data_IF_692707453536
#
_entry.id   IF_692707453536
#
_cell.length_a   1.000
_cell.length_b   1.000
_cell.length_c   1.000
_cell.angle_alpha   90.00
_cell.angle_beta   90.00
_cell.angle_gamma   90.00
#
_symmetry.space_group_name_H-M   'P 1'
#
loop_
_entity.id
_entity.type
_entity.pdbx_description
1 polymer ?
#
# COMPACT_ATOMS: atom_id res chain seq x y z
N UNK A 1 -10.69 14.98 -13.77
CA UNK A 1 -10.47 15.03 -11.99
C UNK A 1 -9.32 13.94 -11.31
N UNK A 2 -8.33 14.81 -10.99
CA UNK A 2 -7.33 14.03 -10.06
C UNK A 2 -7.35 12.73 -9.46
N UNK A 3 -7.02 11.44 -9.89
CA UNK A 3 -6.88 10.33 -9.22
C UNK A 3 -6.35 10.26 -7.79
N UNK A 4 -6.77 9.62 -6.98
CA UNK A 4 -6.64 9.59 -5.28
C UNK A 4 -5.20 8.52 -5.23
N UNK A 5 -3.95 9.59 -5.38
CA UNK A 5 -2.84 8.64 -5.24
C UNK A 5 -3.42 7.39 -3.44
N UNK A 6 -2.80 6.05 -3.39
CA UNK A 6 -3.75 5.20 -2.50
C UNK A 6 -2.35 4.69 -1.74
N UNK A 7 -1.42 4.33 -2.29
CA UNK A 7 -0.01 3.84 -1.84
C UNK A 7 1.18 4.01 -3.07
N UNK A 8 2.31 4.00 -2.50
CA UNK A 8 3.41 4.29 -3.63
C UNK A 8 4.41 3.37 -2.42
N UNK A 9 4.99 2.67 -3.15
CA UNK A 9 6.40 1.75 -2.66
C UNK A 9 7.26 0.91 -3.57
N UNK A 10 8.48 0.52 -3.18
CA UNK A 10 9.77 0.02 -4.29
C UNK A 10 9.03 -2.00 -4.41
N UNK A 11 9.22 -1.90 -5.82
CA UNK A 11 8.93 -3.11 -6.40
C UNK A 11 9.82 -4.40 -5.80
N UNK A 12 11.12 -4.23 -5.10
CA UNK A 12 11.84 -4.99 -4.34
C UNK A 12 11.43 -5.46 -3.15
N UNK A 13 10.67 -4.57 -2.54
CA UNK A 13 9.64 -5.34 -1.01
C UNK A 13 8.79 -6.33 -1.44
N UNK A 14 8.31 -6.58 -2.59
CA UNK A 14 7.52 -7.88 -2.95
C UNK A 14 7.99 -8.69 -4.02
N UNK A 15 7.42 -9.96 -4.51
CA UNK A 15 7.74 -10.90 -5.42
C UNK A 15 6.35 -10.80 -6.07
N UNK A 16 7.15 -10.38 -7.67
CA UNK A 16 5.86 -10.34 -8.56
C UNK A 16 5.38 -11.02 -9.14
N UNK A 17 4.24 -11.91 -9.50
CA UNK A 17 3.77 -13.26 -9.68
C UNK A 17 3.74 -13.18 -10.85
N UNK A 18 2.95 -14.34 -12.10
CA UNK A 18 2.97 -14.14 -13.50
C UNK A 18 2.34 -15.22 -14.00
N UNK A 19 2.10 -15.23 -15.09
CA UNK A 19 1.35 -16.31 -15.84
C UNK A 19 2.07 -16.48 -17.43
N UNK A 20 2.00 -17.66 -17.81
CA UNK A 20 2.56 -17.90 -19.05
C UNK A 20 4.11 -17.34 -19.70
N UNK A 21 5.12 -16.92 -18.22
CA UNK A 21 6.05 -16.48 -18.62
C UNK A 21 6.38 -14.55 -18.28
N UNK A 22 5.32 -14.19 -18.16
CA UNK A 22 5.35 -12.54 -17.86
C UNK A 22 4.90 -12.42 -16.66
N UNK A 23 4.97 -11.38 -16.14
CA UNK A 23 4.74 -10.99 -14.73
C UNK A 23 3.39 -9.72 -15.06
N UNK A 24 2.40 -9.97 -13.60
CA UNK A 24 1.04 -9.70 -13.80
C UNK A 24 1.50 -8.07 -13.71
N UNK A 25 2.52 -7.54 -13.42
CA UNK A 25 2.72 -5.86 -13.39
C UNK A 25 2.88 -5.69 -14.26
N UNK A 26 4.13 -6.52 -14.98
CA UNK A 26 4.50 -5.45 -16.65
C UNK A 26 2.89 -5.64 -17.47
N UNK A 27 2.34 -6.21 -17.33
CA UNK A 27 1.11 -6.35 -18.11
C UNK A 27 -0.06 -5.81 -17.47
N UNK A 28 0.09 -5.06 -16.91
CA UNK A 28 -1.10 -4.63 -15.69
C UNK A 28 -2.41 -3.57 -16.06
N UNK A 29 -1.24 -2.85 -16.88
CA UNK A 29 -2.53 -1.99 -18.33
C UNK A 29 -3.08 -2.72 -19.19
N UNK A 30 -2.71 -3.60 -19.94
CA UNK A 30 -3.13 -4.32 -21.02
C UNK A 30 -4.32 -5.56 -20.08
N UNK A 31 -4.11 -5.78 -18.80
CA UNK A 31 -4.94 -6.79 -18.04
C UNK A 31 -6.67 -5.86 -17.94
N UNK A 32 -5.77 -4.42 -17.11
CA UNK A 32 -7.09 -3.84 -16.98
C UNK A 32 -7.78 -3.46 -18.56
N UNK A 33 -6.89 -2.96 -19.37
CA UNK A 33 -7.88 -2.49 -20.54
C UNK A 33 -8.80 -3.51 -21.37
N UNK A 34 -8.17 -4.89 -21.09
CA UNK A 34 -8.69 -6.29 -21.75
C UNK A 34 -10.19 -6.39 -20.66
N UNK A 35 -9.84 -6.99 -19.52
CA UNK A 35 -11.40 -6.31 -18.57
C UNK A 35 -12.28 -5.38 -19.14
N UNK A 36 -11.77 -3.85 -19.06
CA UNK A 36 -12.84 -3.35 -19.70
C UNK A 36 -13.37 -3.70 -21.01
N UNK A 37 -12.75 -3.55 -21.91
CA UNK A 37 -13.45 -4.43 -23.38
C UNK A 37 -13.67 -5.34 -23.21
N UNK A 38 -14.13 -6.30 -21.98
CA UNK A 38 -14.79 -7.53 -21.57
C UNK A 38 -15.36 -7.04 -20.85
N UNK A 39 -16.05 -5.95 -20.47
CA UNK A 39 -17.37 -5.10 -19.29
C UNK A 39 -17.17 -6.31 -17.97
N UNK A 40 -15.92 -6.07 -17.48
CA UNK A 40 -15.70 -6.49 -16.25
C UNK A 40 -15.39 -5.34 -15.59
N UNK A 41 -15.90 -4.35 -15.59
CA UNK A 41 -15.84 -3.08 -14.06
C UNK A 41 -15.58 -3.34 -13.15
N UNK A 42 -16.44 -3.85 -12.41
CA UNK A 42 -16.50 -4.61 -10.98
C UNK A 42 -14.60 -4.53 -10.75
N UNK A 43 -14.42 -5.69 -11.69
CA UNK A 43 -12.80 -6.46 -11.45
C UNK A 43 -11.84 -4.65 -11.82
N UNK A 44 -12.04 -3.71 -12.57
CA UNK A 44 -11.19 -3.03 -13.49
C UNK A 44 -11.42 -1.67 -11.83
N UNK A 45 -12.42 -1.89 -11.46
CA UNK A 45 -12.09 -0.53 -10.39
C UNK A 45 -11.80 -1.13 -9.04
N UNK A 46 -11.84 -2.60 -9.13
CA UNK A 46 -11.33 -2.95 -7.84
C UNK A 46 -9.52 -2.85 -7.53
N UNK A 47 -9.17 -2.89 -9.12
CA UNK A 47 -7.74 -3.05 -9.38
C UNK A 47 -7.16 -1.40 -9.36
N UNK A 48 -5.70 -1.53 -8.82
CA UNK A 48 -5.40 0.34 -8.82
C UNK A 48 -4.37 0.39 -10.00
N UNK A 49 -4.36 1.63 -10.16
CA UNK A 49 -3.67 1.43 -12.01
C UNK A 49 -2.11 2.22 -11.13
N UNK A 50 -1.21 1.62 -11.85
CA UNK A 50 -0.01 1.64 -11.17
C UNK A 50 0.74 2.21 -12.38
N UNK A 51 1.35 3.56 -11.58
CA UNK A 51 2.72 4.72 -11.95
C UNK A 51 3.72 4.12 -12.30
N UNK A 52 5.04 3.87 -12.44
CA UNK A 52 5.83 3.82 -12.49
C UNK A 52 6.79 5.13 -12.67
N UNK A 53 7.90 5.50 -11.55
CA UNK A 53 8.48 6.80 -11.44
C UNK A 53 9.58 6.58 -12.73
N UNK A 54 10.44 7.64 -13.15
CA UNK A 54 11.20 7.55 -14.19
C UNK A 54 12.74 7.03 -14.08
N UNK A 55 12.91 6.38 -12.79
CA UNK A 55 14.05 5.20 -12.56
C UNK A 55 13.56 4.09 -12.66
N UNK A 56 12.12 3.45 -12.57
CA UNK A 56 11.53 2.25 -12.44
C UNK A 56 11.47 1.16 -11.20
N UNK A 57 11.91 1.73 -10.37
CA UNK A 57 12.22 0.99 -9.41
C UNK A 57 11.23 0.97 -8.29
N UNK A 58 10.52 2.18 -8.41
CA UNK A 58 9.36 2.94 -7.35
C UNK A 58 8.18 2.57 -8.03
N UNK A 59 7.00 2.31 -7.87
CA UNK A 59 5.19 2.46 -8.53
C UNK A 59 4.67 3.24 -7.44
N UNK A 60 3.74 4.13 -7.80
CA UNK A 60 2.49 4.67 -7.75
C UNK A 60 1.35 4.16 -8.07
N UNK A 61 0.47 3.74 -6.50
CA UNK A 61 -0.58 3.12 -7.11
C UNK A 61 -2.26 4.04 -6.96
N UNK A 62 -2.76 4.47 -8.02
CA UNK A 62 -3.83 5.63 -7.76
C UNK A 62 -5.07 4.60 -8.21
N UNK A 63 -6.37 4.97 -7.18
CA UNK A 63 -7.28 4.72 -7.24
C UNK A 63 -8.06 4.97 -8.68
N UNK A 64 -9.14 4.00 -9.03
CA UNK A 64 -9.65 4.09 -10.70
C UNK A 64 -10.91 5.12 -10.18
N UNK A 65 -11.47 5.23 -8.95
CA UNK A 65 -12.39 5.36 -8.84
C UNK A 65 -12.39 7.51 -8.06
N UNK A 66 -13.15 8.08 -7.90
CA UNK A 66 -13.13 9.12 -7.55
C UNK A 66 -14.04 9.05 -6.00
N UNK A 67 -12.98 9.71 -5.02
CA UNK A 67 -13.99 9.39 -3.85
C UNK A 67 -12.50 9.84 -2.38
N UNK A 68 -12.67 9.76 -0.70
CA UNK A 68 -11.66 9.83 -0.38
C UNK A 68 -11.19 8.04 0.00
N UNK A 69 -10.28 7.68 0.21
CA UNK A 69 -9.53 6.87 0.15
C UNK A 69 -9.63 6.30 1.93
N UNK A 70 -9.84 5.36 2.02
CA UNK A 70 -10.07 4.77 3.97
C UNK A 70 -8.85 3.31 3.82
N UNK A 71 -7.92 3.13 4.65
CA UNK A 71 -7.45 2.17 4.98
C UNK A 71 -8.57 1.09 5.29
N UNK A 72 -8.08 -0.50 4.69
CA UNK A 72 -8.82 -1.44 4.95
C UNK A 72 -8.66 -1.60 6.63
N UNK A 73 -7.32 -1.48 7.56
CA UNK A 73 -7.43 -1.62 8.74
C UNK A 73 -8.07 -0.31 9.76
N UNK A 74 -8.45 0.94 8.86
CA UNK A 74 -9.24 1.65 9.59
C UNK A 74 -10.79 1.94 9.50
N UNK A 75 -11.34 0.94 8.39
CA UNK A 75 -12.80 0.81 8.22
C UNK A 75 -13.70 0.25 8.90
N UNK A 76 -14.92 0.36 9.17
CA UNK A 76 -15.57 0.07 10.00
C UNK A 76 -15.74 -1.56 9.62
N UNK A 77 -16.14 -2.38 10.86
CA UNK A 77 -16.94 -4.27 10.45
C UNK A 77 -17.83 -4.07 9.31
N UNK A 78 -19.04 -3.13 9.24
CA UNK A 78 -19.94 -3.44 8.50
C UNK A 78 -19.58 -3.02 6.97
N UNK A 79 -18.78 -1.94 6.76
CA UNK A 79 -18.15 -1.78 5.61
C UNK A 79 -16.95 -2.76 5.00
N UNK A 80 -16.03 -3.43 5.96
CA UNK A 80 -15.27 -4.44 5.55
C UNK A 80 -16.01 -5.69 5.35
N UNK A 81 -16.75 -5.91 5.71
CA UNK A 81 -17.90 -7.17 5.41
C UNK A 81 -18.78 -6.85 4.26
N UNK A 82 -18.99 -5.74 3.65
CA UNK A 82 -19.69 -5.36 2.62
C UNK A 82 -18.66 -5.20 1.29
N UNK A 83 -17.53 -5.04 1.91
CA UNK A 83 -16.43 -4.68 0.80
C UNK A 83 -15.52 -6.26 0.04
N UNK A 84 -15.82 -7.55 1.62
CA UNK A 84 -15.63 -8.60 1.01
C UNK A 84 -16.25 -9.60 0.40
N UNK A 85 -18.02 -9.45 1.06
CA UNK A 85 -18.19 -10.23 -0.06
C UNK A 85 -18.37 -9.59 -2.19
N UNK A 86 -18.31 -8.17 -2.25
CA UNK A 86 -18.23 -7.92 -3.08
C UNK A 86 -16.96 -8.25 -3.91
N UNK A 87 -15.65 -8.28 -3.37
CA UNK A 87 -14.43 -8.77 -3.48
C UNK A 87 -14.50 -10.24 -4.09
N UNK A 88 -15.40 -11.31 -3.61
CA UNK A 88 -15.57 -12.56 -3.47
C UNK A 88 -16.57 -12.68 -4.69
N UNK A 89 -17.45 -11.73 -5.02
CA UNK A 89 -17.66 -12.18 -6.32
C UNK A 89 -17.49 -11.44 -7.08
N UNK A 90 -16.57 -10.82 -7.28
CA UNK A 90 -15.46 -10.24 -8.01
C UNK A 90 -14.74 -10.88 -8.60
N UNK A 91 -13.85 -11.56 -8.10
CA UNK A 91 -12.63 -13.00 -7.45
C UNK A 91 -13.03 -14.17 -8.46
N UNK A 92 -14.58 -14.26 -8.10
CA UNK A 92 -15.09 -15.34 -8.91
C UNK A 92 -15.28 -15.59 -10.19
N UNK A 93 -16.12 -13.88 -10.37
CA UNK A 93 -16.30 -13.69 -12.09
C UNK A 93 -14.68 -13.59 -13.11
N UNK A 94 -13.51 -13.50 -12.19
CA UNK A 94 -12.39 -13.22 -12.99
C UNK A 94 -11.59 -14.72 -13.01
N UNK A 95 -12.51 -15.44 -11.96
CA UNK A 95 -11.79 -16.61 -12.10
C UNK A 95 -12.35 -17.63 -13.35
N UNK A 96 -13.78 -17.34 -13.40
CA UNK A 96 -14.68 -18.13 -14.48
C UNK A 96 -14.35 -17.28 -15.74
N UNK A 97 -14.13 -16.17 -15.92
CA UNK A 97 -13.02 -15.37 -17.35
C UNK A 97 -11.68 -16.14 -18.10
N UNK A 98 -10.71 -16.29 -16.53
CA UNK A 98 -9.99 -16.58 -16.72
C UNK A 98 -9.66 -18.08 -17.05
N UNK A 99 -10.43 -19.50 -16.71
CA UNK A 99 -10.62 -20.29 -17.13
C UNK A 99 -11.10 -20.60 -18.21
N UNK A 100 -12.26 -20.08 -19.11
CA UNK A 100 -12.76 -19.30 -20.22
C UNK A 100 -11.80 -18.88 -21.27
N UNK A 101 -11.02 -18.20 -21.02
CA UNK A 101 -9.80 -17.54 -21.57
C UNK A 101 -8.39 -18.63 -21.59
N UNK A 102 -8.38 -19.30 -20.56
CA UNK A 102 -7.14 -20.79 -20.71
C UNK A 102 -8.02 -21.96 -21.82
N UNK A 103 -9.03 -22.00 -21.92
CA UNK A 103 -9.79 -23.17 -22.65
C UNK A 103 -9.75 -22.64 -24.74
N UNK A 104 -9.34 -21.42 -24.17
CA UNK A 104 -9.51 -20.77 -25.90
C UNK A 104 -8.37 -21.68 -26.66
N UNK A 105 -8.58 -21.71 -28.07
CA UNK A 105 -7.61 -22.33 -28.96
C UNK A 105 -6.48 -21.41 -29.02
N UNK A 106 -6.35 -19.82 -28.67
CA UNK A 106 -5.85 -18.83 -29.19
C UNK A 106 -4.97 -18.19 -27.68
N UNK A 107 -3.31 -18.74 -28.21
CA UNK A 107 -2.66 -18.23 -27.28
C UNK A 107 -2.50 -16.86 -26.62
N UNK A 108 -2.45 -15.69 -27.21
CA UNK A 108 -2.99 -14.55 -26.68
C UNK A 108 -4.09 -14.90 -25.47
N UNK A 109 -4.99 -15.44 -25.87
CA UNK A 109 -6.25 -15.32 -24.60
C UNK A 109 -5.38 -16.36 -23.68
N UNK A 110 -5.15 -17.59 -23.86
CA UNK A 110 -4.41 -17.83 -22.54
C UNK A 110 -3.48 -17.38 -21.95
N UNK A 111 -2.58 -16.78 -22.71
CA UNK A 111 -1.84 -15.54 -21.50
C UNK A 111 -2.64 -14.90 -20.95
N UNK A 112 -3.63 -14.36 -21.35
CA UNK A 112 -4.29 -13.54 -20.50
C UNK A 112 -5.05 -14.03 -19.40
N UNK A 113 -5.46 -15.43 -19.40
CA UNK A 113 -6.32 -16.21 -18.78
C UNK A 113 -5.39 -16.30 -17.59
N UNK A 114 -3.99 -16.70 -17.60
CA UNK A 114 -2.64 -16.95 -17.00
C UNK A 114 -2.57 -15.76 -16.18
N UNK A 115 -2.07 -14.90 -17.08
CA UNK A 115 -2.55 -13.61 -15.96
C UNK A 115 -3.36 -13.03 -15.08
N UNK A 116 -4.42 -13.12 -15.34
CA UNK A 116 -5.93 -12.95 -14.42
C UNK A 116 -5.92 -13.42 -13.59
N UNK A 117 -5.43 -15.05 -13.72
CA UNK A 117 -5.26 -15.95 -12.50
C UNK A 117 -4.92 -15.67 -11.63
N UNK A 118 -3.36 -14.88 -11.51
CA UNK A 118 -2.37 -14.23 -10.64
C UNK A 118 -2.28 -13.02 -10.22
N UNK A 119 -3.61 -12.03 -11.03
CA UNK A 119 -3.72 -10.61 -10.63
C UNK A 119 -4.50 -10.39 -9.52
N UNK A 120 -5.91 -11.74 -9.24
CA UNK A 120 -6.39 -11.35 -8.04
C UNK A 120 -5.05 -11.55 -6.83
N UNK A 121 -3.66 -11.92 -6.89
CA UNK A 121 -2.63 -12.03 -5.47
C UNK A 121 -2.58 -10.28 -5.25
N UNK A 122 -2.17 -10.27 -3.81
CA UNK A 122 -1.79 -9.21 -3.34
C UNK A 122 -1.41 -9.49 -1.73
N UNK A 123 -0.32 -8.63 -1.43
CA UNK A 123 0.46 -8.93 -0.27
C UNK A 123 -0.23 -8.91 1.22
N UNK A 124 -0.71 -8.43 1.21
CA UNK A 124 -2.15 -8.26 2.31
C UNK A 124 -2.86 -7.29 2.32
N UNK A 125 -3.92 -7.17 3.79
CA UNK A 125 -4.50 -5.85 3.90
C UNK A 125 -4.33 -4.73 4.34
N UNK A 126 -2.86 -4.38 4.42
CA UNK A 126 -2.70 -3.17 4.33
C UNK A 126 -2.29 -2.28 2.81
N UNK A 127 -2.75 -3.18 1.47
CA UNK A 127 -3.10 -3.14 0.25
C UNK A 127 -4.06 -2.75 -0.21
N UNK A 128 -5.09 -3.17 0.52
CA UNK A 128 -6.25 -2.35 0.37
C UNK A 128 -6.76 -1.52 0.90
N UNK A 129 -7.57 -0.68 0.20
CA UNK A 129 -8.58 0.31 0.29
C UNK A 129 -9.63 0.41 0.04
N UNK A 130 -10.58 1.42 0.93
CA UNK A 130 -11.64 1.52 0.78
C UNK A 130 -12.36 2.70 -0.34
N UNK A 131 -12.54 3.07 -0.92
CA UNK A 131 -12.81 4.11 -2.09
C UNK A 131 -14.37 4.23 -2.69
N UNK A 132 -15.18 5.37 -1.69
CA UNK A 132 -16.75 5.59 -1.68
C UNK A 132 -17.46 3.63 -1.00
N UNK A 133 -16.69 3.50 -0.37
CA UNK A 133 -17.32 1.61 -0.03
C UNK A 133 -17.35 0.81 -0.85
N UNK A 134 -16.22 1.11 -2.03
CA UNK A 134 -15.48 0.05 -2.98
C UNK A 134 -14.35 -0.56 -2.49
N UNK A 135 -13.47 -1.85 -3.14
CA UNK A 135 -12.44 -2.08 -2.66
C UNK A 135 -11.63 -1.88 -3.50
N UNK A 136 -10.64 -1.32 -3.14
CA UNK A 136 -9.29 -1.11 -4.71
C UNK A 136 -8.06 -1.55 -3.73
N UNK A 137 -7.45 -2.72 -4.39
CA UNK A 137 -6.11 -3.22 -4.13
C UNK A 137 -5.12 -2.61 -4.75
N UNK A 138 -3.98 -2.21 -4.56
CA UNK A 138 -2.28 -2.08 -4.38
C UNK A 138 -1.70 -3.43 -4.34
N UNK A 139 -1.04 -3.20 -5.33
CA UNK A 139 0.66 -3.69 -5.10
C UNK A 139 -0.59 -5.61 -5.71
N UNK A 140 -1.78 -5.35 -6.39
CA UNK A 140 -2.25 -6.82 -7.54
C UNK A 140 -1.29 -7.36 -7.72
N UNK A 141 -0.76 -8.64 -8.53
CA UNK A 141 0.34 -9.21 -8.80
C UNK A 141 1.42 -9.45 -8.58
N UNK A 142 1.35 -8.99 -7.11
CA UNK A 142 2.59 -9.28 -5.70
C UNK A 142 2.02 -10.38 -5.07
N UNK A 143 3.08 -10.90 -4.15
CA UNK A 143 3.48 -11.47 -2.87
C UNK A 143 4.44 -11.22 -2.01
N UNK A 144 3.69 -11.39 -0.72
CA UNK A 144 5.48 -11.13 0.41
C UNK A 144 6.63 -12.08 -0.63
N UNK A 145 8.00 -11.05 -0.07
CA UNK A 145 8.91 -11.74 -0.15
C UNK A 145 8.93 -13.24 0.33
N UNK A 146 9.43 -14.15 -0.13
CA UNK A 146 9.52 -15.69 0.70
C UNK A 146 8.38 -16.30 0.72
N UNK A 147 7.09 -15.87 -0.16
CA UNK A 147 5.91 -16.74 0.42
C UNK A 147 5.72 -16.90 -0.92
N UNK A 148 4.29 -18.01 -1.36
CA UNK A 148 4.02 -18.53 -2.04
C UNK A 148 2.86 -17.96 -2.99
N UNK A 149 2.21 -17.76 -3.58
CA UNK A 149 0.81 -17.64 -3.69
C UNK A 149 -0.52 -17.99 -3.03
N UNK A 150 -1.26 -17.42 -2.81
CA UNK A 150 -2.54 -18.05 -1.79
C UNK A 150 -3.51 -18.48 -2.59
N UNK A 151 -3.82 -20.02 -2.17
CA UNK A 151 -5.35 -20.68 -2.52
C UNK A 151 -6.33 -20.07 -2.45
N UNK A 152 -6.66 -19.37 -1.06
CA UNK A 152 -7.27 -18.23 -0.46
C UNK A 152 -6.80 -17.17 -0.54
N UNK A 153 -7.25 -16.21 -1.70
CA UNK A 153 -6.66 -14.69 -1.31
C UNK A 153 -6.93 -14.06 -0.38
N UNK A 154 -8.14 -13.76 -0.13
CA UNK A 154 -9.29 -13.18 0.75
C UNK A 154 -9.16 -13.71 2.26
N UNK A 155 -8.13 -14.24 2.36
CA UNK A 155 -7.90 -14.89 4.21
C UNK A 155 -7.63 -13.72 4.85
N UNK A 156 -6.54 -13.31 3.75
CA UNK A 156 -5.51 -12.29 4.31
C UNK A 156 -6.58 -10.87 5.06
N UNK A 157 -7.52 -10.76 4.33
CA UNK A 157 -8.60 -9.81 4.97
C UNK A 157 -10.03 -10.22 5.72
N UNK A 158 -9.96 -11.18 6.34
CA UNK A 158 -10.94 -11.56 7.31
C UNK A 158 -10.00 -11.30 8.94
N UNK A 159 -10.56 -10.75 9.54
CA UNK A 159 -10.38 -10.20 10.83
C UNK A 159 -10.09 -11.44 11.42
N UNK A 160 -8.88 -11.59 12.02
CA UNK A 160 -8.16 -12.57 13.19
C UNK A 160 -8.27 -11.38 14.27
N UNK A 161 -9.47 -11.29 15.01
CA UNK A 161 -8.69 -10.44 16.77
C UNK A 161 -8.08 -11.46 17.02
N UNK A 162 -6.85 -11.32 17.05
CA UNK A 162 -5.47 -11.54 18.35
C UNK A 162 -6.18 -10.95 19.13
N UNK A 163 -6.79 -12.21 19.83
CA UNK A 163 -7.35 -11.44 21.54
C UNK A 163 -5.46 -11.21 21.90
N UNK A 164 -6.01 -9.79 22.64
CA UNK A 164 -5.19 -9.65 22.89
C UNK A 164 -4.79 -10.53 24.41
N UNK A 165 -3.39 -11.31 24.47
CA UNK A 165 -3.22 -12.11 25.72
C UNK A 165 -3.22 -10.79 27.19
N UNK A 166 -4.34 -11.02 27.54
CA UNK A 166 -4.44 -10.19 28.41
C UNK A 166 -3.21 -10.91 29.84
N UNK A 167 -2.36 -10.13 30.43
CA UNK A 167 -1.61 -10.87 31.31
C UNK A 167 -2.30 -11.14 32.34
N UNK A 168 -2.68 -12.42 32.75
CA UNK A 168 -3.44 -13.03 33.59
C UNK A 168 -2.49 -12.30 34.96
N UNK A 169 -3.54 -10.95 35.38
CA UNK A 169 -3.12 -10.58 36.60
C UNK A 169 -2.42 -11.65 37.59
N UNK A 170 -1.26 -11.46 37.75
CA UNK A 170 -0.41 -12.47 39.14
C UNK A 170 -1.08 -12.05 40.51
N UNK A 171 -1.93 -12.94 41.15
CA UNK A 171 -2.33 -12.32 42.37
C UNK A 171 -1.69 -12.28 43.55
N UNK A 172 -1.63 -10.89 43.65
CA UNK A 172 -1.18 -10.21 44.51
C UNK A 172 -0.67 -10.77 45.92
N UNK A 173 0.34 -11.67 46.49
CA UNK A 173 0.37 -12.41 47.62
C UNK A 173 -0.40 -11.91 48.69
N UNK A 174 -1.53 -12.13 49.51
CA UNK A 174 -2.00 -12.28 50.65
C UNK A 174 -1.32 -11.74 51.57
N UNK A 175 -1.39 -10.95 52.67
CA UNK A 175 -1.06 -9.97 53.99
C UNK A 175 -0.53 -11.34 54.56
N UNK A 176 -0.30 -11.79 55.88
CA UNK A 176 0.28 -12.63 56.51
C UNK A 176 0.61 -11.52 57.71
N UNK A 177 -0.17 -11.91 58.78
CA UNK A 177 -0.42 -11.25 59.99
C UNK A 177 0.74 -11.17 61.21
N UNK A 178 0.69 -10.58 61.58
CA UNK A 178 1.21 -9.52 62.93
C UNK A 178 1.73 -10.69 63.77
N UNK A 179 2.98 -10.68 63.89
CA UNK A 179 3.31 -10.79 65.66
C UNK A 179 4.25 -9.69 66.38
N UNK A 180 3.98 -9.65 67.44
CA UNK A 180 4.05 -8.54 68.56
C UNK A 180 5.56 -8.93 69.08
N UNK A 181 6.57 -7.94 69.01
CA UNK A 181 7.54 -8.49 69.71
C UNK A 181 7.91 -6.86 70.86
N UNK A 182 7.64 -7.15 71.77
CA UNK A 182 7.60 -6.02 73.21
C UNK A 182 8.84 -4.81 73.24
N UNK A 183 8.25 -3.84 73.48
CA UNK A 183 8.97 -2.82 74.26
C UNK A 183 10.20 -3.23 74.67
N UNK A 184 11.09 -2.30 74.56
CA UNK A 184 11.99 -1.22 75.87
C UNK A 184 13.09 -0.71 74.91
N UNK A 185 13.03 0.79 74.83
CA UNK A 185 14.29 2.05 75.57
C UNK A 185 14.04 3.06 74.45
N UNK A 186 14.08 3.53 75.55
CA UNK A 186 13.77 5.75 75.14
C UNK A 186 15.75 6.46 76.22
N UNK A 187 15.23 7.80 75.78
CA UNK A 187 16.53 8.37 76.24
C UNK A 187 17.56 8.70 75.10
N UNK A 188 17.95 9.69 74.44
CA UNK A 188 18.54 11.06 74.55
C UNK A 188 19.68 11.34 74.70
N UNK A 189 20.73 12.24 74.35
CA UNK A 189 19.71 13.70 73.33
C UNK A 189 20.99 14.09 72.22
N UNK A 190 20.25 14.81 71.18
CA UNK A 190 20.99 16.14 70.98
C UNK A 190 22.17 16.86 71.38
N UNK A 191 23.10 16.88 69.98
CA UNK A 191 24.05 17.58 69.68
C UNK A 191 24.38 18.01 68.48
N UNK A 192 23.71 18.97 68.14
CA UNK A 192 23.96 20.23 67.51
C UNK A 192 25.39 20.32 66.24
N UNK A 193 25.18 20.81 65.18
CA UNK A 193 25.53 21.66 64.26
C UNK A 193 24.90 22.28 62.86
N UNK A 194 23.86 22.95 62.80
CA UNK A 194 24.09 24.51 63.25
C UNK A 194 25.19 24.98 62.28
N UNK A 195 24.23 25.97 61.20
CA UNK A 195 24.68 26.97 60.12
C UNK A 195 25.33 26.83 58.63
N UNK A 196 25.01 27.65 58.01
CA UNK A 196 24.25 28.46 56.99
C UNK A 196 24.31 28.29 55.26
N UNK A 197 23.43 28.75 54.92
CA UNK A 197 23.82 28.87 53.35
C UNK A 197 24.14 30.03 53.12
N UNK A 198 24.18 31.52 51.91
CA UNK A 198 23.99 31.20 50.82
C UNK A 198 24.99 32.14 50.05
N UNK A 199 25.59 31.65 48.45
CA UNK A 199 25.35 32.86 47.39
C UNK A 199 24.67 32.60 45.84
N UNK A 200 23.78 32.99 45.58
CA UNK A 200 23.50 33.47 44.22
C UNK A 200 24.35 34.40 44.39
N UNK A 201 24.64 35.35 42.98
CA UNK A 201 23.64 35.52 41.68
C UNK A 201 24.18 35.59 40.29
N UNK A 202 22.90 35.83 39.30
CA UNK A 202 23.17 36.56 38.17
C UNK A 202 24.04 36.02 36.71
N UNK A 203 23.80 36.36 35.64
CA UNK A 203 22.78 36.99 34.66
C UNK A 203 23.44 36.27 33.61
N UNK A 204 22.78 37.44 32.18
CA UNK A 204 21.81 36.79 31.16
C UNK A 204 22.31 36.53 29.86
N UNK A 205 21.28 36.86 29.04
CA UNK A 205 21.65 37.34 28.03
C UNK A 205 21.44 36.08 26.63
N UNK A 206 20.78 36.72 26.08
CA UNK A 206 20.16 36.20 24.48
C UNK A 206 20.21 37.72 23.67
N UNK A 207 20.67 37.44 22.90
CA UNK A 207 19.82 38.47 21.89
C UNK A 207 20.45 37.67 20.35
N UNK A 208 19.31 38.81 19.29
CA UNK A 208 18.45 38.06 18.67
C UNK A 208 18.39 38.13 16.84
N UNK A 209 17.02 37.52 17.03
CA UNK A 209 16.70 37.82 15.89
C UNK A 209 17.17 37.97 14.80
N UNK A 210 17.60 37.75 13.55
CA UNK A 210 17.46 38.30 12.50
C UNK A 210 16.68 37.16 10.80
N UNK A 211 15.58 37.33 10.91
CA UNK A 211 15.31 37.39 9.63
C UNK A 211 14.88 37.98 8.43
N UNK A 212 15.81 37.95 7.65
CA UNK A 212 16.01 38.42 6.15
C UNK A 212 15.75 37.27 5.14
N UNK A 213 14.72 37.06 4.60
CA UNK A 213 14.37 36.17 3.31
C UNK A 213 14.76 37.41 1.91
N UNK A 214 14.46 37.34 0.61
CA UNK A 214 15.64 36.45 -0.03
C UNK A 214 15.87 37.33 -1.10
N UNK A 215 17.31 37.18 -1.76
CA UNK A 215 17.70 38.18 -2.83
C UNK A 215 17.52 37.38 -4.43
N UNK A 216 16.89 38.02 -5.01
CA UNK A 216 16.37 37.38 -6.55
C UNK A 216 18.03 36.93 -7.12
N UNK A 217 17.88 35.51 -7.25
CA UNK A 217 18.60 35.60 -8.77
C UNK A 217 17.80 35.54 -9.92
N UNK A 218 18.14 36.60 -10.64
CA UNK A 218 17.89 36.60 -12.00
C UNK A 218 17.67 35.33 -12.91
N UNK A 219 17.22 35.08 -13.85
CA UNK A 219 17.48 34.24 -14.78
C UNK A 219 18.05 34.84 -15.87
N UNK A 220 19.71 33.14 -15.84
CA UNK A 220 20.14 33.75 -16.98
C UNK A 220 19.37 32.65 -17.86
N UNK A 221 19.30 33.17 -19.22
CA UNK A 221 18.44 32.79 -20.42
C UNK A 221 19.44 31.54 -21.04
N UNK A 222 17.97 30.81 -21.41
CA UNK A 222 18.16 30.05 -22.20
C UNK A 222 18.47 29.56 -23.35
N UNK A 223 19.81 29.13 -23.60
CA UNK A 223 20.36 28.76 -24.72
C UNK A 223 19.85 27.72 -25.31
N UNK A 224 18.63 27.81 -26.29
CA UNK A 224 18.35 26.62 -26.81
C UNK A 224 19.09 26.15 -27.84
N UNK A 225 19.14 25.04 -27.54
CA UNK A 225 20.48 23.81 -28.45
C UNK A 225 19.17 23.70 -29.10
N UNK A 226 19.30 24.26 -30.32
CA UNK A 226 18.50 23.62 -31.85
C UNK A 226 18.95 21.87 -32.12
N UNK A 227 18.07 20.88 -31.92
CA UNK A 227 17.98 19.60 -31.71
C UNK A 227 17.43 19.70 -33.26
N UNK A 228 18.27 19.64 -34.11
CA UNK A 228 17.98 19.17 -35.60
C UNK A 228 17.40 17.46 -35.81
N UNK A 229 16.54 17.67 -35.62
CA UNK A 229 15.47 16.20 -35.90
C UNK A 229 15.42 15.68 -37.57
N UNK A 230 16.15 15.30 -37.78
CA UNK A 230 16.32 14.61 -39.38
C UNK A 230 15.22 13.06 -39.19
N UNK A 231 14.05 13.94 -39.83
CA UNK A 231 13.34 12.23 -40.31
C UNK A 231 13.81 10.91 -41.03
N UNK A 232 13.79 9.69 -40.88
CA UNK A 232 13.39 8.81 -42.41
C UNK A 232 12.24 8.81 -42.64
N UNK A 233 12.13 9.59 -43.89
CA UNK A 233 10.50 8.58 -44.32
C UNK A 233 10.74 7.30 -44.73
N UNK A 234 9.99 6.54 -44.78
CA UNK A 234 9.87 5.54 -44.66
C UNK A 234 8.31 5.18 -45.00
N UNK A 235 8.18 4.62 -46.70
CA UNK A 235 7.07 4.10 -47.67
C UNK A 235 6.24 2.83 -47.24
N UNK A 236 5.11 3.32 -47.45
CA UNK A 236 4.25 2.16 -46.98
C UNK A 236 4.21 1.40 -48.68
N UNK A 237 3.88 0.33 -48.42
CA UNK A 237 3.06 0.20 -50.12
C UNK A 237 2.00 -0.67 -49.55
N UNK A 238 0.18 -0.16 -50.44
CA UNK A 238 -0.60 -0.48 -50.52
C UNK A 238 -0.73 -2.12 -50.97
N UNK A 239 -1.32 -2.80 -50.94
CA UNK A 239 -2.00 -4.07 -51.87
C UNK A 239 -3.15 -5.10 -51.10
N UNK A 240 -4.23 -4.52 -51.82
CA UNK A 240 -5.74 -5.00 -52.01
C UNK A 240 -5.83 -6.08 -52.74
N UNK A 241 -6.06 -7.50 -52.33
CA UNK A 241 -6.46 -8.63 -53.51
C UNK A 241 -8.18 -8.79 -52.70
N UNK A 242 -8.94 -8.77 -53.76
CA UNK A 242 -10.45 -8.95 -53.42
C UNK A 242 -10.14 -10.27 -54.52
N UNK A 243 -10.51 -11.16 -53.98
CA UNK A 243 -11.17 -12.25 -55.05
C UNK A 243 -12.59 -13.05 -54.17
N UNK A 244 -13.79 -12.60 -55.21
CA UNK A 244 -14.81 -13.14 -54.43
C UNK A 244 -15.27 -14.27 -55.52
N UNK A 245 -16.10 -15.28 -55.59
CA UNK A 245 -16.94 -16.16 -56.55
C UNK A 245 -16.11 -17.80 -56.15
N UNK A 246 -16.58 -18.67 -56.18
CA UNK A 246 -17.94 -19.22 -56.35
C UNK A 246 -19.00 -19.98 -55.22
#
# INVERSE_FOLDING_TARGET
>A
MAKSLLRSGNLDDYQAVGGGGQAVFESALQIRETLRLRKQQAMVDCLAIPQLNDNGDRVDWYSPIEGQAIAWKAADEETRSRALRYLASTFESAAALSRKSLQSGKTALQLFGSLLEKATQFPGENHVFLVNGKPVITFWGFVNLNENTRDDVLDCLRVTEAIPDIPLVEPEPEEKPLVEAAFSQADEPLLTSVIEPPKMPEEPVAPPVIVSEPKPATPIPVAEAKRARRLPLWSLPVAAVVIAAV
#
